data_IF_253279254666
#
_entry.id   IF_253279254666
#
_cell.length_a   1.000
_cell.length_b   1.000
_cell.length_c   1.000
_cell.angle_alpha   90.00
_cell.angle_beta   90.00
_cell.angle_gamma   90.00
#
_symmetry.space_group_name_H-M   'P 1'
#
loop_
_entity.id
_entity.type
_entity.pdbx_description
1 polymer ?
#
# COMPACT_ATOMS: atom_id res chain seq x y z
N UNK A 1 -18.49 -9.79 6.63
CA UNK A 1 -17.72 -10.62 6.19
C UNK A 1 -16.96 -9.89 5.10
N UNK A 2 -15.65 -10.18 4.65
CA UNK A 2 -14.30 -9.28 4.28
C UNK A 2 -14.26 -9.74 2.76
N UNK A 3 -13.70 -8.28 2.60
CA UNK A 3 -14.00 -8.58 0.58
C UNK A 3 -12.42 -8.83 0.52
N UNK A 4 -11.95 -9.46 -0.08
CA UNK A 4 -10.11 -9.12 -0.66
C UNK A 4 -10.51 -8.19 -1.78
N UNK A 5 -9.52 -7.11 -1.76
CA UNK A 5 -9.88 -6.62 -2.98
C UNK A 5 -8.75 -7.04 -4.36
N UNK A 6 -7.52 -6.76 -3.19
CA UNK A 6 -6.56 -7.04 -3.91
C UNK A 6 -5.05 -7.55 -3.17
N UNK A 7 -4.27 -8.60 -3.52
CA UNK A 7 -2.91 -8.79 -3.05
C UNK A 7 -1.87 -8.67 -4.04
N UNK A 8 -1.22 -8.48 -3.07
CA UNK A 8 0.54 -8.04 -3.64
C UNK A 8 0.35 -7.48 -5.15
N UNK A 9 -0.86 -6.57 -5.00
CA UNK A 9 -0.20 -5.81 -6.44
C UNK A 9 0.48 -4.80 -6.56
N UNK A 10 1.55 -4.25 -5.38
CA UNK A 10 2.54 -3.39 -5.29
C UNK A 10 3.07 -3.24 -6.86
N UNK A 11 3.25 -2.03 -7.22
CA UNK A 11 3.99 -2.61 -8.24
C UNK A 11 5.42 -1.44 -8.34
N UNK A 12 6.49 -1.86 -8.02
CA UNK A 12 7.64 -1.22 -7.64
C UNK A 12 8.41 -1.10 -9.01
N UNK A 13 8.35 0.58 -9.55
CA UNK A 13 8.83 0.80 -10.99
C UNK A 13 10.05 0.33 -10.84
N UNK A 14 10.58 1.12 -10.07
CA UNK A 14 12.29 1.42 -10.24
C UNK A 14 13.28 0.28 -8.91
N UNK A 15 12.38 -0.95 -8.73
CA UNK A 15 12.41 -2.07 -8.02
C UNK A 15 13.77 -1.56 -7.07
N UNK A 16 13.89 -0.77 -6.77
CA UNK A 16 14.33 -0.50 -5.61
C UNK A 16 14.49 -0.67 -4.41
N UNK A 17 12.80 -1.12 -3.77
CA UNK A 17 13.20 -1.41 -2.55
C UNK A 17 12.08 -2.69 -2.81
N UNK A 18 11.63 -3.41 -1.55
CA UNK A 18 10.82 -4.87 -2.07
C UNK A 18 9.68 -4.29 -0.95
N UNK A 19 8.39 -4.81 -2.12
CA UNK A 19 7.50 -4.78 -0.89
C UNK A 19 6.65 -6.25 -1.19
N UNK A 20 5.73 -6.69 -0.11
CA UNK A 20 5.36 -7.68 0.37
C UNK A 20 4.35 -7.43 0.76
N UNK A 21 3.51 -8.76 0.78
CA UNK A 21 2.41 -9.44 1.48
C UNK A 21 1.59 -8.26 1.67
N UNK A 22 1.59 -7.30 -0.07
CA UNK A 22 0.14 -6.40 0.30
C UNK A 22 -0.86 -6.74 0.16
N UNK A 23 -2.11 -6.29 0.97
CA UNK A 23 -3.48 -6.33 0.83
C UNK A 23 -4.37 -5.34 0.99
N UNK A 24 -5.40 -4.84 0.50
CA UNK A 24 -6.34 -4.19 0.78
C UNK A 24 -7.84 -4.96 1.09
N UNK A 25 -8.46 -4.74 2.38
CA UNK A 25 -9.24 -5.38 2.66
C UNK A 25 -10.72 -4.57 3.42
N UNK A 26 -11.57 -4.70 2.45
CA UNK A 26 -12.83 -4.04 2.49
C UNK A 26 -13.70 -4.84 3.65
N UNK A 27 -14.20 -4.34 4.82
CA UNK A 27 -15.32 -5.12 5.43
C UNK A 27 -16.49 -4.59 4.96
N UNK A 28 -17.56 -5.11 5.40
CA UNK A 28 -19.25 -4.75 5.41
C UNK A 28 -19.48 -3.34 5.72
N UNK A 29 -18.54 -2.74 6.33
CA UNK A 29 -19.02 -1.08 6.52
C UNK A 29 -18.22 -0.18 5.83
N UNK A 30 -17.36 -0.52 4.78
CA UNK A 30 -16.67 0.55 4.13
C UNK A 30 -15.43 0.76 4.43
N UNK A 31 -14.82 0.05 5.99
CA UNK A 31 -13.85 0.41 6.45
C UNK A 31 -12.35 -0.80 5.46
N UNK A 32 -11.25 -0.12 4.92
CA UNK A 32 -10.16 -0.33 4.88
C UNK A 32 -8.78 -0.94 5.11
N UNK A 33 -8.98 -2.10 5.19
CA UNK A 33 -7.30 -2.05 5.99
C UNK A 33 -6.12 -2.49 5.04
N UNK A 34 -5.75 -1.54 5.02
CA UNK A 34 -4.36 -1.57 4.38
C UNK A 34 -2.55 -2.22 5.14
N UNK A 35 -2.55 -3.15 4.47
CA UNK A 35 -0.90 -3.76 4.91
C UNK A 35 -0.10 -4.61 4.58
N UNK A 36 1.03 -4.57 4.84
CA UNK A 36 2.55 -5.15 4.16
C UNK A 36 3.45 -4.91 4.93
N UNK A 37 4.70 -5.35 4.00
CA UNK A 37 6.11 -5.30 4.47
C UNK A 37 6.86 -4.33 3.39
N UNK A 38 7.52 -3.60 3.78
CA UNK A 38 8.67 -3.01 2.81
C UNK A 38 9.94 -3.52 3.23
N UNK A 39 10.76 -3.91 2.62
CA UNK A 39 11.87 -4.02 2.95
C UNK A 39 13.25 -2.99 1.83
N UNK A 40 13.81 -1.86 2.71
CA UNK A 40 14.86 -1.01 2.25
C UNK A 40 16.30 -1.77 1.68
N UNK A 41 16.28 -1.90 0.46
CA UNK A 41 17.40 -2.23 -0.30
C UNK A 41 18.51 -1.46 -0.59
N UNK A 42 17.78 0.11 -0.12
CA UNK A 42 18.89 0.96 -0.13
C UNK A 42 19.89 1.37 1.31
N UNK A 43 20.74 2.70 0.82
CA UNK A 43 21.21 3.37 2.12
C UNK A 43 20.01 3.81 3.06
N UNK A 44 20.51 4.00 4.10
CA UNK A 44 19.11 4.41 5.81
C UNK A 44 18.21 5.53 5.08
N UNK A 45 17.44 5.37 5.12
CA UNK A 45 15.99 6.34 4.69
C UNK A 45 15.53 7.25 5.80
N UNK A 46 15.16 8.11 6.30
CA UNK A 46 14.91 8.68 7.78
C UNK A 46 13.27 8.55 7.12
N UNK A 47 13.03 8.66 5.65
CA UNK A 47 11.52 8.63 5.41
C UNK A 47 11.09 8.64 4.01
N UNK A 48 10.15 7.22 4.16
CA UNK A 48 10.02 6.78 3.08
C UNK A 48 7.83 7.08 2.60
N UNK A 49 7.41 7.51 1.63
CA UNK A 49 6.57 7.12 1.67
C UNK A 49 5.81 6.09 0.46
N UNK A 50 4.80 5.37 1.15
CA UNK A 50 4.12 4.37 -0.22
C UNK A 50 2.73 5.36 -0.25
N UNK A 51 2.43 5.17 -1.44
CA UNK A 51 1.59 5.54 -1.99
C UNK A 51 0.50 4.71 -2.59
N UNK A 52 -0.65 4.11 -1.93
CA UNK A 52 -1.84 3.45 -2.41
C UNK A 52 -2.74 4.16 -2.98
N UNK A 53 -3.21 3.85 -4.27
CA UNK A 53 -4.29 3.95 -4.85
C UNK A 53 -5.31 2.73 -5.20
N UNK A 54 -6.35 3.32 -5.14
CA UNK A 54 -7.92 2.36 -5.40
C UNK A 54 -8.37 3.10 -6.80
N UNK A 55 -8.48 2.46 -7.54
CA UNK A 55 -8.79 1.95 -8.53
C UNK A 55 -10.20 1.70 -9.03
N UNK A 56 -11.25 2.41 -9.81
CA UNK A 56 -12.70 1.51 -10.02
C UNK A 56 -12.52 0.59 -11.21
N UNK A 57 -13.71 0.19 -11.82
CA UNK A 57 -13.71 -1.13 -12.61
C UNK A 57 -13.09 -0.29 -14.37
N UNK A 58 -12.86 1.18 -14.58
CA UNK A 58 -12.26 1.97 -15.26
C UNK A 58 -10.90 2.53 -15.20
N UNK A 59 -10.15 1.92 -14.37
CA UNK A 59 -8.53 1.97 -14.23
C UNK A 59 -8.87 3.98 -13.86
N UNK A 60 -10.01 4.40 -13.01
CA UNK A 60 -9.84 5.82 -12.55
C UNK A 60 -9.44 5.58 -10.73
N UNK A 61 -8.60 6.28 -10.65
CA UNK A 61 -7.85 6.76 -9.38
C UNK A 61 -9.11 7.77 -8.38
N UNK A 62 -10.00 6.86 -8.27
CA UNK A 62 -10.95 6.90 -6.78
C UNK A 62 -10.88 6.97 -5.63
N UNK A 63 -9.48 6.83 -5.39
CA UNK A 63 -9.19 7.39 -3.65
C UNK A 63 -7.57 7.17 -3.41
N UNK A 64 -7.27 8.10 -2.84
CA UNK A 64 -5.14 7.92 -2.48
C UNK A 64 -5.16 7.71 -1.08
N UNK A 65 -4.03 7.26 -0.42
CA UNK A 65 -3.94 6.93 0.96
C UNK A 65 -2.32 6.90 0.79
N UNK A 66 -1.99 7.22 2.09
CA UNK A 66 -0.10 7.38 1.77
C UNK A 66 0.18 7.07 3.36
N UNK A 67 0.91 6.11 3.33
CA UNK A 67 1.64 5.77 4.39
C UNK A 67 3.69 6.21 4.69
N UNK A 68 3.85 6.84 5.43
CA UNK A 68 4.56 7.42 5.56
C UNK A 68 5.82 6.10 6.71
N UNK A 69 6.83 5.62 6.38
CA UNK A 69 7.77 5.00 7.06
C UNK A 69 9.15 5.71 7.40
N UNK A 70 9.53 5.45 8.80
CA UNK A 70 10.79 6.76 9.33
C UNK A 70 11.90 5.97 9.71
N UNK A 71 12.63 6.36 9.86
CA UNK A 71 13.76 5.78 10.26
C UNK A 71 13.85 4.19 9.67
N UNK A 72 14.25 3.79 8.53
CA UNK A 72 14.37 2.67 8.35
C UNK A 72 16.06 2.21 7.47
N UNK A 73 16.63 1.58 8.45
CA UNK A 73 17.73 1.20 8.11
C UNK A 73 17.95 0.41 7.11
N UNK A 74 19.19 0.49 5.86
CA UNK A 74 19.35 -0.72 5.08
C UNK A 74 19.13 -1.79 5.49
N UNK A 75 18.37 -2.66 4.07
CA UNK A 75 18.24 -3.92 4.43
C UNK A 75 16.58 -4.52 5.67
N UNK A 76 16.19 -3.14 5.96
CA UNK A 76 14.96 -3.11 7.22
C UNK A 76 14.30 -4.30 6.49
N UNK A 77 13.29 -4.35 7.11
CA UNK A 77 12.18 -5.15 7.27
C UNK A 77 11.31 -4.33 8.18
N UNK A 78 10.04 -3.21 7.32
CA UNK A 78 9.21 -2.67 8.05
C UNK A 78 7.73 -3.10 7.60
N UNK A 79 6.71 -3.62 8.76
CA UNK A 79 5.79 -3.62 8.23
C UNK A 79 4.93 -2.27 8.36
N UNK A 80 3.39 -2.14 7.77
CA UNK A 80 2.66 -1.35 7.75
C UNK A 80 1.30 -1.71 7.98
N UNK A 81 0.27 -0.70 8.24
CA UNK A 81 -0.78 -0.89 8.88
C UNK A 81 -1.59 0.30 8.27
N UNK A 82 -2.81 0.57 7.69
CA UNK A 82 -3.55 1.33 7.60
C UNK A 82 -4.85 1.57 7.52
N UNK A 83 -6.11 1.89 8.28
CA UNK A 83 -6.85 1.73 7.80
C UNK A 83 -7.65 2.93 7.61
N UNK A 84 -8.35 3.03 6.70
CA UNK A 84 -9.41 4.17 5.92
C UNK A 84 -10.59 3.68 5.30
N UNK A 85 -11.37 4.53 5.45
CA UNK A 85 -13.43 4.26 5.33
C UNK A 85 -13.04 4.96 3.48
N UNK A 86 -13.72 4.19 2.70
CA UNK A 86 -13.88 4.22 1.49
C UNK A 86 -15.40 3.79 1.35
N UNK A 87 -16.04 4.89 0.84
CA UNK A 87 -17.50 4.55 0.44
C UNK A 87 -18.05 4.49 -0.90
N UNK A 88 -16.86 4.46 -1.63
CA UNK A 88 -17.00 3.74 -2.96
C UNK A 88 -16.71 2.53 -3.23
N UNK A 89 -17.21 2.02 -4.63
CA UNK A 89 -17.01 1.00 -4.73
C UNK A 89 -15.39 0.89 -5.68
N UNK A 90 -14.67 0.11 -5.45
CA UNK A 90 -12.77 0.19 -6.02
C UNK A 90 -13.01 -1.64 -6.55
N UNK A 91 -12.08 -1.59 -7.48
CA UNK A 91 -11.83 -3.16 -8.42
C UNK A 91 -10.07 -3.38 -7.64
N UNK A 92 -9.40 -2.78 -7.18
CA UNK A 92 -8.34 -2.88 -6.71
C UNK A 92 -7.27 -1.46 -6.41
N UNK A 93 -6.57 -1.65 -5.85
CA UNK A 93 -5.43 -1.52 -5.11
C UNK A 93 -3.96 -1.24 -5.60
N UNK A 94 -3.69 -0.65 -5.94
CA UNK A 94 -1.79 -0.45 -5.87
C UNK A 94 -0.84 0.31 -4.99
N UNK A 95 0.09 0.16 -4.87
CA UNK A 95 1.02 0.58 -3.85
C UNK A 95 2.09 0.97 -4.99
N UNK A 96 2.93 1.84 -4.80
CA UNK A 96 4.10 2.44 -4.96
C UNK A 96 4.87 3.06 -4.37
N UNK A 97 6.38 3.16 -3.65
CA UNK A 97 7.12 4.14 -3.38
C UNK A 97 7.39 5.35 -3.96
N UNK A 98 7.41 6.47 -3.18
CA UNK A 98 8.11 7.91 -3.46
C UNK A 98 9.49 7.75 -2.78
N UNK A 99 10.07 7.92 -3.84
CA UNK A 99 12.23 7.83 -3.62
C UNK A 99 12.14 9.07 -4.12
#
# INVERSE_FOLDING_TARGET
NKKIVNESLGIEKDKKYGIQKFSCIKDEFGLVTISGQFNNNQIKKDKIMLEILFLDYNENIIFKNTVNLLDIDQYETKRFLGNVKIDKSFLTCIIKSDT
#
